data_IF_494449875887
#
_entry.id   IF_494449875887
#
_cell.length_a   1.000
_cell.length_b   1.000
_cell.length_c   1.000
_cell.angle_alpha   90.00
_cell.angle_beta   90.00
_cell.angle_gamma   90.00
#
_symmetry.space_group_name_H-M   'P 1'
#
loop_
_entity.id
_entity.type
_entity.pdbx_description
1 polymer ?
#
# COMPACT_ATOMS: atom_id res chain seq x y z
N UNK A 1 -21.53 7.41 -33.98
CA UNK A 1 -21.57 7.77 -32.44
C UNK A 1 -20.22 6.38 -31.34
N UNK A 2 -19.15 7.04 -31.53
CA UNK A 2 -17.59 6.44 -30.87
C UNK A 2 -17.90 6.64 -29.54
N UNK A 3 -17.69 5.30 -29.17
CA UNK A 3 -17.88 4.46 -27.53
C UNK A 3 -16.37 4.85 -27.34
N UNK A 4 -16.16 5.89 -26.54
CA UNK A 4 -14.80 6.25 -25.91
C UNK A 4 -15.10 5.15 -24.30
N UNK A 5 -14.64 4.50 -24.20
CA UNK A 5 -13.75 3.49 -23.25
C UNK A 5 -12.77 4.07 -22.64
N UNK A 6 -13.28 5.02 -21.36
CA UNK A 6 -12.44 5.30 -20.33
C UNK A 6 -11.48 4.27 -19.64
N UNK A 7 -10.60 3.67 -19.75
CA UNK A 7 -9.70 2.48 -19.06
C UNK A 7 -9.29 3.29 -17.96
N UNK A 8 -9.91 3.50 -16.80
CA UNK A 8 -9.73 4.22 -15.64
C UNK A 8 -8.76 3.46 -14.76
N UNK A 9 -7.16 3.18 -15.56
CA UNK A 9 -6.54 1.76 -14.69
C UNK A 9 -5.64 2.90 -13.68
N UNK A 10 -5.93 2.83 -12.07
CA UNK A 10 -4.63 3.07 -11.20
C UNK A 10 -3.81 2.04 -11.46
N UNK A 11 -2.71 2.24 -11.74
CA UNK A 11 -1.39 1.21 -11.87
C UNK A 11 -0.66 0.87 -10.24
N UNK A 12 -1.00 0.09 -10.03
CA UNK A 12 -0.06 -0.68 -8.83
C UNK A 12 1.15 -0.13 -8.89
N UNK A 13 1.52 0.54 -7.75
CA UNK A 13 3.45 1.21 -8.06
C UNK A 13 4.17 0.21 -7.83
N UNK A 14 4.86 -0.04 -8.44
CA UNK A 14 5.74 -0.78 -9.03
C UNK A 14 7.60 -0.15 -8.10
N UNK A 15 8.43 -0.73 -7.46
CA UNK A 15 9.72 0.07 -6.89
C UNK A 15 10.38 0.05 -8.25
N UNK A 16 11.23 1.18 -8.30
CA UNK A 16 12.10 1.90 -9.37
C UNK A 16 13.34 1.10 -9.52
N UNK A 17 13.72 0.50 -11.18
CA UNK A 17 14.45 -0.61 -11.91
C UNK A 17 16.10 -0.10 -10.47
N UNK A 18 16.72 -1.13 -9.99
CA UNK A 18 18.13 -1.32 -9.38
C UNK A 18 19.03 -0.38 -9.77
N UNK A 19 19.35 0.12 -10.93
CA UNK A 19 20.12 1.39 -11.62
C UNK A 19 19.44 2.80 -11.82
N UNK A 20 18.49 2.65 -11.23
CA UNK A 20 18.31 4.23 -11.13
C UNK A 20 19.35 4.99 -10.00
N UNK A 21 19.26 6.53 -10.61
CA UNK A 21 20.35 7.38 -10.50
C UNK A 21 19.45 8.80 -9.80
N UNK A 22 19.99 9.37 -8.48
CA UNK A 22 19.59 10.46 -8.10
C UNK A 22 19.90 11.90 -8.88
N UNK A 23 19.21 12.32 -9.52
CA UNK A 23 19.18 13.21 -10.41
C UNK A 23 18.30 14.84 -9.99
N UNK A 24 18.68 15.66 -9.25
CA UNK A 24 18.56 17.49 -9.06
C UNK A 24 17.49 17.54 -9.95
N UNK A 25 18.20 17.76 -11.54
CA UNK A 25 17.63 18.33 -12.26
C UNK A 25 16.45 17.72 -13.08
N UNK A 26 15.96 16.22 -12.71
CA UNK A 26 15.13 15.53 -13.22
C UNK A 26 13.24 16.27 -12.47
N UNK A 27 13.75 17.15 -11.19
CA UNK A 27 12.24 17.38 -10.82
C UNK A 27 11.49 16.34 -9.87
N UNK A 28 12.52 14.94 -9.66
CA UNK A 28 11.87 13.58 -9.33
C UNK A 28 12.81 13.99 -7.85
N UNK A 29 12.30 13.00 -7.28
CA UNK A 29 12.61 12.18 -5.85
C UNK A 29 12.80 10.67 -5.69
N UNK A 30 12.99 9.86 -4.61
CA UNK A 30 12.91 8.69 -4.17
C UNK A 30 11.93 8.40 -3.11
N UNK A 31 11.42 8.32 -2.67
CA UNK A 31 10.58 7.74 -1.51
C UNK A 31 10.91 5.85 -1.16
N UNK A 32 11.36 5.85 -0.14
CA UNK A 32 11.25 4.26 0.60
C UNK A 32 9.79 4.14 1.86
N UNK A 33 9.15 3.44 1.32
CA UNK A 33 7.91 3.44 1.94
C UNK A 33 7.83 1.67 2.15
N UNK A 34 7.41 0.89 3.56
CA UNK A 34 6.91 -0.18 3.71
C UNK A 34 5.47 -0.30 3.83
N UNK A 35 5.07 -1.72 3.25
CA UNK A 35 3.63 -1.15 2.98
C UNK A 35 3.20 -3.18 3.85
N UNK A 36 2.44 -3.45 4.74
CA UNK A 36 2.33 -4.48 5.12
C UNK A 36 1.03 -4.85 6.35
N UNK A 37 0.40 -6.16 6.55
CA UNK A 37 -0.92 -6.33 6.95
C UNK A 37 -0.32 -7.88 7.37
N UNK A 38 -1.33 -8.22 8.83
CA UNK A 38 -0.76 -8.76 9.72
C UNK A 38 -1.02 -10.47 9.16
N UNK A 39 -0.51 -11.40 9.61
CA UNK A 39 -0.11 -12.67 9.54
C UNK A 39 -1.63 -13.67 9.73
N UNK A 40 -2.79 -12.69 10.26
CA UNK A 40 -4.15 -13.10 10.63
C UNK A 40 -4.84 -13.04 9.72
N UNK A 41 -4.74 -12.00 8.84
CA UNK A 41 -5.18 -12.11 7.43
C UNK A 41 -4.56 -12.55 6.08
N UNK A 42 -3.62 -13.97 6.52
CA UNK A 42 -3.67 -14.69 5.95
C UNK A 42 -2.72 -14.28 4.58
N UNK A 43 -2.08 -15.01 2.99
CA UNK A 43 -1.50 -14.99 2.46
C UNK A 43 -2.79 -13.98 1.17
N UNK A 44 -3.77 -14.31 1.30
CA UNK A 44 -5.03 -14.22 0.22
C UNK A 44 -5.45 -13.35 0.46
N UNK A 45 -5.00 -12.21 1.69
CA UNK A 45 -5.70 -10.87 1.83
C UNK A 45 -4.87 -9.91 1.23
N UNK A 46 -4.94 -8.71 0.44
CA UNK A 46 -4.21 -8.15 0.16
C UNK A 46 -4.73 -6.29 0.76
N UNK A 47 -3.53 -5.82 1.59
CA UNK A 47 -3.59 -4.44 2.08
C UNK A 47 -3.43 -3.76 0.62
N UNK A 48 -3.98 -2.62 0.76
CA UNK A 48 -3.61 -1.61 -0.38
C UNK A 48 -3.76 -0.45 0.38
N UNK A 49 -2.49 0.28 0.26
CA UNK A 49 -3.03 2.30 0.57
C UNK A 49 -2.72 2.64 -0.64
N UNK A 50 -3.49 3.81 -0.66
CA UNK A 50 -4.17 4.89 -2.04
C UNK A 50 -3.00 6.28 -1.94
N UNK A 51 -2.27 6.24 -2.36
CA UNK A 51 -1.38 7.73 -2.57
C UNK A 51 -1.97 8.43 -3.71
N UNK A 52 -1.72 9.92 -3.09
CA UNK A 52 -2.97 11.14 -4.41
C UNK A 52 -3.82 10.45 -5.02
N UNK A 53 -4.70 10.04 -4.36
CA UNK A 53 -6.21 9.61 -4.76
C UNK A 53 -7.08 10.79 -5.12
N UNK A 54 -6.55 11.65 -4.27
CA UNK A 54 -7.56 13.01 -4.08
C UNK A 54 -7.44 14.02 -5.28
N UNK A 55 -6.38 13.49 -6.66
CA UNK A 55 -6.15 13.83 -7.56
C UNK A 55 -7.11 13.58 -8.56
N UNK A 56 -7.25 12.74 -8.35
CA UNK A 56 -8.09 11.75 -9.45
C UNK A 56 -7.27 10.49 -9.57
N UNK A 57 -8.47 9.65 -10.17
CA UNK A 57 -8.30 8.15 -10.80
C UNK A 57 -6.47 7.80 -11.77
N UNK A 58 -6.50 8.80 -12.16
CA UNK A 58 -5.10 9.17 -13.21
C UNK A 58 -3.95 8.91 -12.24
N UNK A 59 -4.05 9.64 -11.15
CA UNK A 59 -2.20 9.90 -10.76
C UNK A 59 -2.63 9.06 -9.36
N UNK A 60 -3.70 8.31 -9.18
CA UNK A 60 -3.87 7.57 -7.76
C UNK A 60 -2.31 6.65 -7.91
N UNK A 61 -1.56 6.46 -7.20
CA UNK A 61 -1.00 5.54 -6.81
C UNK A 61 -1.18 4.50 -5.72
N UNK A 62 -1.31 2.87 -6.08
CA UNK A 62 -1.59 1.65 -5.14
C UNK A 62 -0.44 0.87 -4.80
N UNK A 63 -0.55 1.13 -3.16
CA UNK A 63 0.58 0.70 -3.00
C UNK A 63 0.65 -1.04 -2.08
N UNK A 64 0.63 -1.99 -2.55
CA UNK A 64 0.02 -3.08 -2.18
C UNK A 64 0.99 -3.80 -1.01
N UNK A 65 0.47 -4.22 0.07
CA UNK A 65 1.24 -5.23 0.66
C UNK A 65 1.56 -6.04 0.41
N UNK A 66 1.33 -7.43 -0.62
CA UNK A 66 2.07 -8.05 -1.42
C UNK A 66 1.79 -7.96 -2.94
N UNK A 67 3.01 -7.65 -3.11
CA UNK A 67 3.02 -7.53 -5.19
C UNK A 67 2.58 -8.78 -5.44
N UNK A 68 2.31 -8.78 -7.43
CA UNK A 68 1.96 -9.75 -8.01
C UNK A 68 3.58 -9.94 -8.75
N UNK A 69 3.57 -11.26 -8.84
CA UNK A 69 4.59 -12.24 -9.84
C UNK A 69 4.32 -12.16 -11.03
N UNK A 70 2.95 -12.34 -11.43
CA UNK A 70 2.01 -12.68 -12.76
C UNK A 70 0.48 -12.27 -12.34
N UNK A 71 -0.07 -11.85 -13.33
CA UNK A 71 -1.36 -11.94 -13.09
C UNK A 71 -2.16 -13.22 -12.06
N UNK A 72 -2.48 -13.18 -11.01
CA UNK A 72 -2.94 -14.06 -10.32
C UNK A 72 -1.91 -14.75 -9.21
N UNK A 73 -0.86 -14.76 -9.47
CA UNK A 73 0.24 -14.81 -8.85
C UNK A 73 0.95 -13.92 -7.90
N UNK A 74 0.78 -14.00 -6.52
CA UNK A 74 1.11 -13.26 -5.40
C UNK A 74 2.50 -13.28 -4.99
N UNK A 75 3.25 -12.20 -4.99
CA UNK A 75 5.21 -13.10 -4.93
C UNK A 75 4.74 -12.95 -2.90
N UNK A 76 6.17 -13.63 -2.36
CA UNK A 76 6.14 -14.02 -1.12
C UNK A 76 6.65 -12.70 -0.32
N UNK A 77 5.96 -12.53 0.98
CA UNK A 77 6.39 -11.74 1.79
C UNK A 77 8.18 -11.36 2.00
N UNK A 78 8.40 -9.90 2.17
CA UNK A 78 9.65 -10.26 2.57
C UNK A 78 10.07 -10.13 3.54
N UNK A 79 8.99 -9.95 4.75
CA UNK A 79 8.86 -9.90 6.30
C UNK A 79 8.63 -11.20 7.02
N UNK A 80 9.18 -11.38 7.64
CA UNK A 80 8.77 -12.86 8.64
C UNK A 80 7.46 -12.99 9.22
N UNK A 81 7.43 -11.59 10.19
CA UNK A 81 6.17 -11.42 11.17
C UNK A 81 5.04 -10.87 10.70
N UNK A 82 5.31 -10.54 9.41
CA UNK A 82 3.61 -10.25 8.65
C UNK A 82 4.10 -10.37 7.00
N UNK A 83 2.67 -9.98 7.00
CA UNK A 83 2.54 -9.99 4.74
C UNK A 83 2.89 -8.85 4.26
N UNK A 84 4.44 -8.68 3.89
CA UNK A 84 4.64 -6.92 3.16
C UNK A 84 5.43 -6.83 2.36
N UNK A 85 6.05 -5.90 1.91
CA UNK A 85 7.75 -5.12 1.21
C UNK A 85 7.73 -3.59 1.23
N UNK A 86 8.55 -3.92 1.13
CA UNK A 86 9.39 -2.71 1.23
C UNK A 86 9.68 -1.95 -0.25
N UNK A 87 9.23 -0.96 -0.82
CA UNK A 87 8.90 0.05 -1.94
C UNK A 87 9.56 1.05 -1.94
N UNK A 88 10.73 1.26 -3.19
CA UNK A 88 11.34 2.83 -3.69
C UNK A 88 10.43 3.17 -4.68
N UNK A 89 9.69 4.66 -4.63
CA UNK A 89 9.40 5.09 -5.46
C UNK A 89 9.68 6.30 -6.32
N UNK A 90 9.79 6.47 -7.60
CA UNK A 90 10.21 7.50 -8.19
C UNK A 90 8.51 8.44 -7.99
N UNK A 91 8.76 9.66 -7.41
CA UNK A 91 7.81 10.44 -7.50
C UNK A 91 8.45 12.12 -7.95
N UNK A 92 7.33 12.84 -8.56
CA UNK A 92 7.81 14.37 -8.90
C UNK A 92 7.68 15.12 -7.33
N UNK A 93 8.80 15.99 -7.42
CA UNK A 93 8.69 16.51 -6.71
C UNK A 93 7.75 17.60 -6.18
N UNK A 94 7.40 18.03 -4.87
CA UNK A 94 6.17 18.66 -4.18
C UNK A 94 5.51 17.65 -3.37
N UNK A 95 4.22 18.46 -2.97
CA UNK A 95 3.26 17.47 -1.81
C UNK A 95 2.73 16.50 -2.51
N UNK A 96 2.80 15.59 -2.10
CA UNK A 96 2.04 14.31 -1.58
C UNK A 96 1.40 13.85 -0.93
N UNK A 97 0.11 12.60 -0.77
CA UNK A 97 -0.97 12.87 0.01
C UNK A 97 -0.88 10.84 0.25
N UNK A 98 -0.65 10.05 1.25
CA UNK A 98 -1.49 8.97 1.72
C UNK A 98 -2.65 9.34 2.06
N UNK A 99 -3.56 8.86 0.78
CA UNK A 99 -5.42 9.36 1.20
C UNK A 99 -6.69 8.38 2.09
N UNK A 100 -6.47 6.91 1.75
CA UNK A 100 -7.06 6.55 2.12
C UNK A 100 -6.30 4.59 1.91
N UNK A 101 -7.04 3.40 2.54
CA UNK A 101 -7.12 2.46 2.42
C UNK A 101 -7.67 1.23 1.71
N UNK A 102 -7.18 0.14 1.68
CA UNK A 102 -8.66 -1.09 2.01
C UNK A 102 -7.59 -2.18 2.27
N UNK A 103 -8.59 -3.43 2.57
CA UNK A 103 -8.12 -5.12 3.12
C UNK A 103 -8.98 -5.28 2.19
N UNK A 104 -8.45 -6.09 0.51
CA UNK A 104 -9.29 -6.95 -0.14
C UNK A 104 -8.83 -8.39 -0.21
N UNK A 105 -9.81 -9.43 -0.54
CA UNK A 105 -9.65 -10.88 -0.78
C UNK A 105 -10.25 -11.22 -2.27
N UNK A 106 -9.47 -11.74 -2.71
CA UNK A 106 -9.87 -12.15 -3.94
C UNK A 106 -11.65 -13.30 -3.36
N UNK A 107 -12.34 -12.86 -4.73
CA UNK A 107 -13.81 -13.34 -4.55
C UNK A 107 -14.79 -12.44 -3.83
N UNK A 108 -14.04 -11.20 -3.64
CA UNK A 108 -15.38 -9.96 -3.42
C UNK A 108 -15.46 -9.54 -1.54
N UNK A 109 -15.14 -9.70 -0.99
CA UNK A 109 -14.62 -9.72 0.19
C UNK A 109 -13.49 -8.33 0.45
N UNK A 110 -14.27 -7.03 0.82
CA UNK A 110 -13.42 -5.95 1.29
C UNK A 110 -13.62 -5.15 2.06
N UNK A 111 -13.00 -4.75 3.14
CA UNK A 111 -12.64 -3.46 4.60
C UNK A 111 -12.32 -2.25 3.55
N UNK A 112 -13.21 -1.21 3.96
CA UNK A 112 -12.68 -0.11 3.68
C UNK A 112 -13.04 0.98 4.89
N UNK A 113 -12.45 1.91 4.95
CA UNK A 113 -12.49 3.01 5.95
C UNK A 113 -14.10 3.47 5.29
N UNK A 114 -15.04 3.58 6.29
CA UNK A 114 -16.23 4.53 6.46
C UNK A 114 -16.53 5.69 6.20
N UNK A 115 -15.18 6.47 6.93
CA UNK A 115 -14.96 7.86 6.44
C UNK A 115 -13.48 8.12 6.05
N UNK A 116 -13.38 8.47 5.35
CA UNK A 116 -11.91 8.78 4.65
C UNK A 116 -11.34 8.86 5.62
N UNK A 117 -10.14 8.85 5.79
CA UNK A 117 -9.28 8.82 6.86
C UNK A 117 -8.40 10.86 6.59
N UNK A 118 -7.63 11.39 7.42
CA UNK A 118 -7.77 12.55 7.56
C UNK A 118 -5.82 11.98 6.48
N UNK A 119 -5.73 12.88 5.37
CA UNK A 119 -4.46 12.55 4.67
C UNK A 119 -3.36 12.49 5.35
N UNK A 120 -1.84 11.73 5.34
CA UNK A 120 -0.74 11.71 6.01
C UNK A 120 0.00 12.45 4.68
N UNK A 121 0.51 13.84 5.03
CA UNK A 121 1.03 14.83 4.06
C UNK A 121 2.67 14.62 3.93
N UNK A 122 3.38 14.72 2.83
CA UNK A 122 4.92 14.57 3.08
C UNK A 122 5.20 15.54 1.48
N UNK A 123 6.16 15.92 1.63
CA UNK A 123 6.86 16.48 0.64
C UNK A 123 8.07 15.64 -0.48
N UNK A 124 8.43 15.45 -1.25
CA UNK A 124 8.90 14.69 -2.18
C UNK A 124 10.25 15.70 -2.65
N UNK A 125 11.60 15.85 -2.16
CA UNK A 125 13.15 16.72 -2.15
C UNK A 125 13.19 16.21 -3.82
N UNK A 126 13.20 16.63 -4.88
CA UNK A 126 14.06 16.60 -5.85
C UNK A 126 15.39 15.74 -5.91
N UNK A 127 16.12 14.93 -6.71
CA UNK A 127 17.25 14.17 -6.40
C UNK A 127 17.63 14.03 -4.63
N UNK A 128 16.69 13.53 -3.85
CA UNK A 128 16.75 12.96 -2.83
C UNK A 128 16.11 11.62 -2.83
N UNK A 129 16.78 11.20 -1.92
CA UNK A 129 15.46 9.61 -1.00
C UNK A 129 15.51 9.36 0.18
N UNK A 130 13.97 9.77 0.47
CA UNK A 130 13.69 9.47 1.93
C UNK A 130 12.79 8.53 2.57
N UNK A 131 13.16 8.33 3.38
CA UNK A 131 12.46 7.00 4.29
C UNK A 131 11.24 7.52 5.02
N UNK A 132 9.72 7.17 4.57
CA UNK A 132 8.56 7.31 5.30
C UNK A 132 8.07 6.70 6.81
N UNK A 133 8.42 5.51 6.88
CA UNK A 133 7.95 4.50 7.62
C UNK A 133 7.02 3.51 7.15
N UNK A 134 6.36 2.63 7.94
CA UNK A 134 5.41 1.19 7.64
C UNK A 134 4.39 1.45 7.60
N UNK A 135 3.94 1.55 6.83
CA UNK A 135 2.16 1.38 6.62
C UNK A 135 1.64 0.10 6.66
N UNK A 136 0.84 -0.25 8.15
CA UNK A 136 0.73 -1.60 8.16
C UNK A 136 -0.81 -1.48 8.47
N UNK A 137 -2.07 -2.49 7.92
CA UNK A 137 -3.02 -2.83 8.40
C UNK A 137 -2.89 -3.97 9.64
N UNK A 138 -3.51 -3.79 10.54
CA UNK A 138 -3.67 -4.40 11.85
C UNK A 138 -5.21 -4.98 11.62
N UNK A 139 -4.97 -6.70 11.62
CA UNK A 139 -6.58 -7.18 11.25
C UNK A 139 -6.98 -7.81 12.30
N UNK A 140 -8.22 -8.12 12.33
CA UNK A 140 -8.99 -8.81 13.64
C UNK A 140 -9.85 -9.61 13.34
N UNK A 141 -10.19 -10.94 13.55
CA UNK A 141 -10.44 -12.31 13.25
C UNK A 141 -11.98 -12.05 14.43
N UNK A 142 -13.22 -11.86 13.24
CA UNK A 142 -13.89 -12.62 13.97
C UNK A 142 -14.73 -13.59 13.79
N UNK A 143 -16.28 -13.65 13.55
CA UNK A 143 -16.88 -15.19 13.67
C UNK A 143 -17.84 -14.81 12.45
N UNK A 144 -18.55 -15.13 11.33
CA UNK A 144 -19.36 -14.99 10.68
C UNK A 144 -20.99 -15.77 11.17
N UNK A 145 -21.85 -15.21 10.29
CA UNK A 145 -23.12 -15.68 11.34
C UNK A 145 -23.37 -17.11 11.29
N UNK A 146 -22.68 -17.76 10.43
CA UNK A 146 -22.74 -19.31 10.66
C UNK A 146 -21.56 -19.82 11.23
N UNK A 147 -20.46 -18.76 12.22
CA UNK A 147 -19.48 -19.48 13.23
C UNK A 147 -18.05 -19.43 12.36
N UNK A 148 -17.82 -19.22 11.46
CA UNK A 148 -16.93 -19.72 10.45
C UNK A 148 -15.86 -18.24 10.71
N UNK A 149 -14.78 -18.64 10.92
CA UNK A 149 -13.86 -17.79 11.18
C UNK A 149 -13.23 -16.79 10.19
N UNK A 150 -13.65 -15.56 9.87
CA UNK A 150 -12.94 -14.73 9.03
C UNK A 150 -12.48 -13.17 9.69
N UNK A 151 -12.09 -12.50 8.84
CA UNK A 151 -11.41 -10.98 9.31
C UNK A 151 -12.99 -9.97 9.33
N UNK A 152 -12.40 -10.18 10.81
CA UNK A 152 -13.61 -8.58 11.23
C UNK A 152 -13.33 -7.38 10.95
N UNK A 153 -12.67 -7.32 11.03
CA UNK A 153 -12.00 -5.39 10.92
C UNK A 153 -10.31 -5.94 10.54
N UNK A 154 -10.09 -4.23 9.87
CA UNK A 154 -8.83 -3.90 9.46
C UNK A 154 -8.68 -2.63 10.12
N UNK A 155 -7.83 -1.96 10.27
CA UNK A 155 -6.98 -0.57 10.40
C UNK A 155 -6.00 -0.24 10.58
N UNK A 156 -5.68 1.12 9.53
CA UNK A 156 -4.03 1.62 9.24
C UNK A 156 -3.02 1.68 10.55
N UNK A 157 -1.91 1.81 10.52
CA UNK A 157 -1.20 2.28 11.76
C UNK A 157 0.07 2.44 10.83
N UNK A 158 1.04 3.79 10.92
CA UNK A 158 2.16 4.13 10.74
C UNK A 158 3.36 3.39 11.77
N UNK A 159 4.21 2.80 11.47
CA UNK A 159 5.23 1.89 12.56
C UNK A 159 6.54 2.41 11.76
N UNK A 160 7.50 2.96 12.76
CA UNK A 160 9.12 3.11 12.66
C UNK A 160 9.23 1.42 12.77
N UNK A 161 9.75 0.97 11.24
CA UNK A 161 10.87 0.09 10.74
C UNK A 161 11.82 0.06 10.12
N UNK A 162 12.81 1.42 10.77
CA UNK A 162 13.58 1.91 9.63
C UNK A 162 14.40 0.72 9.48
N UNK A 163 15.35 0.48 10.69
CA UNK A 163 16.37 -0.66 10.88
C UNK A 163 16.51 -1.80 10.03
N UNK A 164 14.96 -2.09 9.78
CA UNK A 164 14.53 -3.68 9.20
C UNK A 164 14.58 -3.11 7.44
N UNK A 165 13.51 -2.09 7.25
CA UNK A 165 13.13 -1.66 6.01
C UNK A 165 14.80 -1.07 5.18
N UNK A 166 15.42 -0.09 6.04
CA UNK A 166 16.72 0.14 5.26
C UNK A 166 17.96 -0.76 4.73
N UNK A 167 17.77 -1.79 5.64
CA UNK A 167 19.15 -2.58 5.52
C UNK A 167 18.23 -3.57 4.31
N UNK A 168 16.81 -3.73 3.65
CA UNK A 168 16.43 -4.42 2.97
C UNK A 168 16.95 -3.23 1.42
N UNK A 169 16.77 -2.27 1.53
CA UNK A 169 16.77 -1.77 0.24
C UNK A 169 18.36 -1.52 0.23
N UNK A 170 18.86 -0.97 0.86
CA UNK A 170 20.99 -0.68 0.60
C UNK A 170 21.17 -2.54 0.73
N UNK A 171 20.52 -3.45 0.72
CA UNK A 171 20.93 -4.91 -0.16
C UNK A 171 20.38 -4.85 -1.68
N UNK A 172 19.57 -4.49 -1.81
CA UNK A 172 18.41 -3.84 -3.26
C UNK A 172 19.38 -2.84 -3.92
N UNK A 173 19.53 -1.76 -3.51
CA UNK A 173 20.10 -0.21 -3.91
C UNK A 173 21.57 -0.39 -3.03
N UNK A 174 22.34 -0.66 -2.93
CA UNK A 174 23.67 -0.23 -2.59
C UNK A 174 24.29 1.31 -2.70
N UNK A 175 23.97 1.67 -4.24
CA UNK A 175 24.18 3.05 -4.26
C UNK A 175 23.62 4.18 -3.56
N UNK A 176 22.82 3.56 -2.62
CA UNK A 176 21.73 4.71 -1.50
C UNK A 176 22.22 4.38 -0.11
N UNK A 177 23.32 3.70 0.17
CA UNK A 177 23.82 3.30 1.31
C UNK A 177 24.23 4.37 1.98
N UNK A 178 23.73 5.15 3.22
CA UNK A 178 23.70 6.18 3.81
C UNK A 178 23.22 7.64 3.41
N UNK A 179 22.75 7.29 2.32
CA UNK A 179 21.72 8.44 1.50
C UNK A 179 20.31 8.80 1.68
N UNK A 180 19.66 7.81 2.76
CA UNK A 180 18.32 7.71 3.39
C UNK A 180 18.17 8.75 4.19
N UNK A 181 17.28 9.49 3.81
CA UNK A 181 16.76 10.85 4.96
C UNK A 181 15.61 10.39 5.52
N UNK A 182 15.45 10.46 7.14
CA UNK A 182 14.60 10.03 7.92
C UNK A 182 13.04 10.86 7.57
N UNK A 183 12.55 11.13 7.33
CA UNK A 183 10.96 11.75 7.00
C UNK A 183 9.61 10.80 7.47
N UNK A 184 9.59 10.65 8.24
CA UNK A 184 8.05 9.69 8.96
C UNK A 184 7.34 10.07 8.84
N UNK A 185 6.66 9.46 8.37
CA UNK A 185 4.83 10.21 8.79
C UNK A 185 4.38 9.84 9.83
N UNK A 186 3.53 10.52 10.13
CA UNK A 186 2.57 10.55 11.83
C UNK A 186 2.67 9.04 12.84
N UNK A 187 3.56 8.69 13.51
CA UNK A 187 3.32 7.69 14.02
C UNK A 187 1.89 6.83 14.97
N UNK A 188 1.78 5.62 14.55
CA UNK A 188 0.31 5.09 15.54
C UNK A 188 -0.53 4.84 14.34
N UNK A 189 -1.53 4.92 15.06
CA UNK A 189 -3.03 4.58 14.15
C UNK A 189 -3.09 6.14 13.32
N UNK A 190 -3.22 5.71 11.93
CA UNK A 190 -4.02 6.48 10.68
C UNK A 190 -5.12 7.25 11.19
N UNK A 191 -6.17 6.57 11.50
CA UNK A 191 -7.51 7.04 11.68
C UNK A 191 -7.58 6.66 13.34
N UNK A 192 -8.19 7.96 13.73
CA UNK A 192 -8.91 7.76 15.44
C UNK A 192 -10.28 6.97 15.66
N UNK A 193 -11.06 7.07 14.30
CA UNK A 193 -12.05 6.04 14.66
C UNK A 193 -11.75 4.89 13.79
N UNK A 194 -12.41 4.09 14.04
CA UNK A 194 -12.51 2.80 13.98
C UNK A 194 -13.79 2.28 12.86
N UNK A 195 -14.17 3.43 12.38
CA UNK A 195 -15.55 3.04 11.25
C UNK A 195 -14.72 2.53 10.20
N UNK A 196 -15.66 1.17 9.93
CA UNK A 196 -14.79 0.55 8.84
C UNK A 196 -16.38 -0.11 7.88
N UNK A 197 -16.51 0.27 6.53
CA UNK A 197 -17.41 -0.27 5.82
C UNK A 197 -17.04 -1.67 5.17
N UNK A 198 -18.07 -2.26 5.42
CA UNK A 198 -17.47 -4.37 4.91
C UNK A 198 -18.28 -4.65 3.80
N UNK A 199 -17.82 -4.86 2.27
CA UNK A 199 -18.71 -5.28 1.33
C UNK A 199 -18.21 -6.79 0.84
N UNK A 200 -19.13 -7.41 1.17
CA UNK A 200 -19.16 -8.55 0.29
C UNK A 200 -19.82 -8.88 -1.04
N UNK A 201 -19.31 -8.67 -1.98
CA UNK A 201 -19.71 -9.15 -3.55
C UNK A 201 -20.74 -10.74 -3.61
N UNK A 202 -22.15 -10.70 -4.03
CA UNK A 202 -22.81 -11.83 -4.46
C UNK A 202 -21.65 -12.78 -5.07
N UNK A 203 -21.37 -13.77 -4.54
CA UNK A 203 -21.10 -14.93 -5.64
C UNK A 203 -22.08 -15.59 -6.60
N UNK A 204 -22.29 -14.69 -8.07
CA UNK A 204 -23.14 -15.21 -8.33
C UNK A 204 -22.38 -16.96 -8.78
N UNK A 205 -23.26 -18.15 -8.45
CA UNK A 205 -23.19 -19.06 -9.64
C UNK A 205 -24.13 -19.12 -10.18
N UNK A 206 -23.46 -19.40 -11.46
CA UNK A 206 -24.43 -19.88 -12.68
C UNK A 206 -24.78 -21.02 -12.67
N UNK A 207 -26.35 -21.27 -11.96
CA UNK A 207 -26.82 -22.81 -12.29
C UNK A 207 -27.15 -22.91 -13.53
N UNK A 208 -26.23 -23.72 -13.94
CA UNK A 208 -26.26 -24.68 -15.42
C UNK A 208 -27.37 -25.63 -15.34
N UNK A 209 -28.52 -24.97 -16.05
CA UNK A 209 -29.65 -25.79 -15.80
C UNK A 209 -29.53 -27.55 -16.88
#
# INVERSE_FOLDING_TARGET
>A
MGVVVLLLAGCAAKSVQRNVVLDSSSGKGLVVISVSHDRVGSRGMVGTFYMDRKNGLSDMTMLRTLGEAFPGVVKGSQFKDSYGQVLVLELAAGKHSMDSWRAARQAGYEITPSVDPSPLEFEVVAGSIQYLGNLHLNMESGKNAVGLTVIADAYPEVRDMRARDIALVEKIYPQFKDSISINLLPLGPWSAERGNTRFISPLFYPVTK
#
